data_IF_289124317003
#
_entry.id   IF_289124317003
#
_cell.length_a   1.000
_cell.length_b   1.000
_cell.length_c   1.000
_cell.angle_alpha   90.00
_cell.angle_beta   90.00
_cell.angle_gamma   90.00
#
_symmetry.space_group_name_H-M   'P 1'
#
loop_
_entity.id
_entity.type
_entity.pdbx_description
1 polymer ?
#
# COMPACT_ATOMS: atom_id res chain seq x y z
N UNK A 1 24.00 -4.53 5.25
CA UNK A 1 23.30 -6.33 5.76
C UNK A 1 21.67 -6.11 6.01
N UNK A 2 20.75 -6.23 5.24
CA UNK A 2 19.66 -6.03 5.71
C UNK A 2 19.27 -7.31 6.03
N UNK A 3 18.73 -7.31 7.02
CA UNK A 3 17.52 -8.80 7.50
C UNK A 3 17.26 -9.60 6.64
N UNK A 4 18.23 -10.86 6.65
CA UNK A 4 17.61 -11.89 6.02
C UNK A 4 16.50 -12.99 6.35
N UNK A 5 15.45 -12.63 7.40
CA UNK A 5 14.61 -13.49 8.01
C UNK A 5 13.65 -12.59 8.04
N UNK A 6 12.60 -13.19 7.23
CA UNK A 6 11.39 -12.21 7.86
C UNK A 6 10.47 -12.85 9.11
N UNK A 7 11.49 -12.32 9.77
CA UNK A 7 11.00 -12.71 11.89
C UNK A 7 9.70 -12.78 11.94
N UNK A 8 8.72 -11.90 11.46
CA UNK A 8 7.61 -10.82 11.67
C UNK A 8 6.76 -10.89 10.17
N UNK A 9 5.73 -11.21 10.99
CA UNK A 9 4.30 -11.37 9.43
C UNK A 9 4.19 -10.04 9.21
N UNK A 10 4.16 -9.74 7.58
CA UNK A 10 3.98 -8.46 6.74
C UNK A 10 3.10 -8.50 5.99
N UNK A 11 2.35 -7.34 5.52
CA UNK A 11 1.48 -7.11 4.36
C UNK A 11 1.89 -6.11 3.22
N UNK A 12 2.01 -6.92 2.00
CA UNK A 12 2.31 -5.81 0.87
C UNK A 12 0.85 -5.53 0.40
N UNK A 13 0.82 -4.19 0.16
CA UNK A 13 -0.38 -3.83 0.10
C UNK A 13 -0.30 -2.71 -1.39
N UNK A 14 -0.92 -3.27 -2.64
CA UNK A 14 -1.14 -2.53 -3.94
C UNK A 14 -2.41 -1.01 -4.00
N UNK A 15 -2.03 0.02 -4.16
CA UNK A 15 -2.44 1.53 -4.25
C UNK A 15 -2.46 1.75 -6.09
N UNK A 16 -3.75 1.28 -6.74
CA UNK A 16 -3.58 1.77 -7.99
C UNK A 16 -5.47 2.80 -8.50
N UNK A 17 -4.53 4.07 -8.87
CA UNK A 17 -5.37 5.03 -9.02
C UNK A 17 -6.09 4.91 -10.75
N UNK A 18 -7.19 5.81 -11.36
CA UNK A 18 -7.34 6.34 -12.50
C UNK A 18 -5.93 6.81 -12.85
N UNK A 19 -5.88 6.63 -14.21
CA UNK A 19 -4.93 7.72 -15.05
C UNK A 19 -5.03 8.94 -14.91
N UNK A 20 -4.08 9.60 -14.56
CA UNK A 20 -4.76 11.37 -14.83
C UNK A 20 -4.99 11.92 -13.11
N UNK A 21 -5.32 10.74 -12.71
CA UNK A 21 -6.20 11.46 -11.27
C UNK A 21 -5.16 12.02 -10.23
N UNK A 22 -5.47 13.41 -9.89
CA UNK A 22 -4.51 14.42 -9.60
C UNK A 22 -4.39 14.18 -7.55
N UNK A 23 -5.72 13.23 -7.06
CA UNK A 23 -5.26 12.97 -5.59
C UNK A 23 -4.79 11.62 -5.66
N UNK A 24 -4.47 11.03 -6.23
CA UNK A 24 -3.89 9.80 -6.09
C UNK A 24 -2.57 10.04 -5.87
N UNK A 25 -1.77 10.92 -6.53
CA UNK A 25 -0.70 10.91 -5.94
C UNK A 25 0.01 11.55 -4.78
N UNK A 26 -1.02 12.68 -4.31
CA UNK A 26 -0.97 13.12 -3.71
C UNK A 26 -1.56 12.46 -2.12
N UNK A 27 -2.44 11.27 -2.19
CA UNK A 27 -2.65 10.44 -1.48
C UNK A 27 -1.48 9.33 -1.34
N UNK A 28 -0.38 9.29 -1.94
CA UNK A 28 0.51 7.93 -2.13
C UNK A 28 1.59 9.02 -0.63
N UNK A 29 1.90 10.68 -1.63
CA UNK A 29 2.93 11.05 -0.59
C UNK A 29 1.88 11.16 1.04
N UNK A 30 0.99 11.30 1.25
CA UNK A 30 0.32 11.34 2.69
C UNK A 30 0.22 9.83 3.17
N UNK A 31 0.83 8.94 2.32
CA UNK A 31 0.52 7.40 2.99
C UNK A 31 2.05 7.41 3.24
N UNK A 32 2.43 8.30 2.64
CA UNK A 32 4.82 8.16 3.13
C UNK A 32 4.89 9.20 4.73
N UNK A 33 3.62 9.90 4.82
CA UNK A 33 4.11 10.74 5.45
C UNK A 33 3.51 10.47 6.82
N UNK A 34 2.71 9.42 6.77
CA UNK A 34 1.92 8.46 8.15
C UNK A 34 2.20 7.41 8.72
N UNK A 35 3.00 6.65 7.85
CA UNK A 35 3.74 5.49 7.94
C UNK A 35 5.16 5.41 9.05
N UNK A 36 5.09 4.18 9.46
CA UNK A 36 6.20 4.53 10.68
C UNK A 36 7.26 4.22 10.00
N UNK A 37 8.55 4.01 9.90
CA UNK A 37 10.17 3.92 9.46
C UNK A 37 10.17 3.13 8.65
N UNK A 38 10.04 1.69 10.06
CA UNK A 38 9.69 0.19 9.58
C UNK A 38 9.30 -0.22 8.00
N UNK A 39 8.11 0.74 7.93
CA UNK A 39 6.98 0.45 6.86
C UNK A 39 8.01 0.93 5.51
N UNK A 40 7.59 0.30 4.15
CA UNK A 40 7.94 0.65 3.00
C UNK A 40 7.04 1.34 1.99
N UNK A 41 7.23 2.66 1.08
CA UNK A 41 6.57 2.77 0.24
C UNK A 41 7.51 2.87 -1.03
N UNK A 42 6.82 2.02 -1.91
CA UNK A 42 7.67 1.88 -3.28
C UNK A 42 6.48 2.39 -4.44
N UNK A 43 6.96 3.71 -4.85
CA UNK A 43 5.96 4.39 -5.78
C UNK A 43 6.15 3.43 -7.39
N UNK A 44 5.79 3.37 -8.19
CA UNK A 44 5.87 2.40 -9.75
C UNK A 44 5.36 3.40 -10.30
N UNK A 45 4.44 4.26 -10.46
CA UNK A 45 4.09 5.63 -11.33
C UNK A 45 3.59 6.27 -10.47
N UNK A 46 2.92 7.59 -10.94
CA UNK A 46 2.17 8.70 -10.48
C UNK A 46 1.09 8.04 -10.12
N UNK A 47 0.36 7.35 -10.33
CA UNK A 47 -0.69 6.60 -9.83
C UNK A 47 -1.01 5.58 -8.95
N UNK A 48 0.38 4.65 -9.25
CA UNK A 48 0.69 3.14 -8.37
C UNK A 48 1.51 2.92 -7.44
N UNK A 49 1.14 2.37 -6.19
CA UNK A 49 2.38 2.80 -5.27
C UNK A 49 2.00 0.98 -4.77
N UNK A 50 2.91 0.35 -4.10
CA UNK A 50 3.15 -0.39 -2.89
C UNK A 50 3.57 -0.28 -2.00
N UNK A 51 2.99 -0.53 -0.86
CA UNK A 51 3.42 -0.32 0.72
C UNK A 51 3.45 -2.19 1.27
N UNK A 52 4.44 -1.61 1.78
CA UNK A 52 4.76 -2.84 2.76
C UNK A 52 4.78 -2.64 4.12
N UNK A 53 3.78 -2.95 4.78
CA UNK A 53 3.73 -2.72 6.06
C UNK A 53 4.37 -3.90 7.08
N UNK A 54 5.16 -3.51 7.88
CA UNK A 54 5.91 -4.73 8.82
C UNK A 54 5.44 -4.59 10.19
N UNK A 55 5.30 -6.21 10.67
CA UNK A 55 4.74 -6.80 11.89
C UNK A 55 3.53 -6.18 12.67
N UNK A 56 2.65 -6.70 11.02
CA UNK A 56 1.19 -6.71 11.18
C UNK A 56 0.43 -8.03 10.04
N UNK A 57 -0.69 -7.74 10.46
CA UNK A 57 -1.32 -8.96 10.10
C UNK A 57 -2.24 -8.63 9.26
N UNK A 58 -3.04 -9.02 8.16
CA UNK A 58 -3.85 -8.57 7.26
C UNK A 58 -4.87 -7.65 8.03
N UNK A 59 -5.80 -7.77 9.16
CA UNK A 59 -6.66 -7.04 9.80
C UNK A 59 -5.87 -5.81 10.38
N UNK A 60 -4.85 -5.60 10.84
CA UNK A 60 -4.13 -4.64 11.32
C UNK A 60 -3.69 -3.63 10.37
N UNK A 61 -3.33 -4.21 9.07
CA UNK A 61 -3.06 -3.44 7.94
C UNK A 61 -4.47 -3.06 7.08
N UNK A 62 -5.42 -3.44 7.00
CA UNK A 62 -6.69 -3.09 6.56
C UNK A 62 -6.87 -1.58 7.42
N UNK A 63 -6.75 -1.71 9.07
CA UNK A 63 -7.09 -0.97 9.47
C UNK A 63 -6.04 -0.02 9.81
N UNK A 64 -4.52 0.06 9.38
CA UNK A 64 -4.14 1.36 9.25
C UNK A 64 -4.54 2.24 8.10
N UNK A 65 -4.29 1.25 7.03
CA UNK A 65 -5.29 2.30 5.05
C UNK A 65 -6.27 2.50 5.27
N UNK A 66 -7.28 2.04 6.50
CA UNK A 66 -8.17 2.72 6.95
C UNK A 66 -8.74 4.06 7.22
N UNK A 67 -7.72 3.82 8.54
CA UNK A 67 -7.12 5.17 9.21
C UNK A 67 -6.30 6.36 8.65
N UNK A 68 -6.09 5.79 7.21
CA UNK A 68 -4.28 7.04 6.83
C UNK A 68 -5.75 7.41 5.77
N UNK A 69 -6.31 6.61 5.26
CA UNK A 69 -7.21 6.72 3.79
C UNK A 69 -8.67 8.08 4.67
N UNK A 70 -9.21 7.90 5.79
CA UNK A 70 -9.82 8.45 6.25
C UNK A 70 -9.55 9.87 6.88
N UNK A 71 -7.76 10.06 7.35
CA UNK A 71 -7.29 11.00 8.14
C UNK A 71 -7.00 11.88 6.44
N UNK A 72 -6.98 11.22 5.27
CA UNK A 72 -6.40 12.20 4.10
C UNK A 72 -7.57 12.67 4.07
N UNK A 73 -8.99 11.70 3.78
CA UNK A 73 -9.90 12.80 3.47
C UNK A 73 -10.44 13.81 4.53
N UNK A 74 -10.33 14.00 5.36
CA UNK A 74 -10.99 14.76 6.64
C UNK A 74 -10.18 16.04 6.57
N UNK A 75 -8.48 15.52 6.11
CA UNK A 75 -7.85 16.95 5.89
C UNK A 75 -8.42 17.35 4.81
N UNK A 76 -8.36 16.61 3.50
CA UNK A 76 -8.60 17.42 2.42
C UNK A 76 -10.07 17.38 1.64
N UNK A 77 -10.92 17.94 2.22
CA UNK A 77 -12.64 17.62 2.54
C UNK A 77 -13.11 18.09 0.72
N UNK A 78 -12.59 18.87 0.26
CA UNK A 78 -13.00 19.21 -0.87
C UNK A 78 -12.13 18.37 -1.96
N UNK A 79 -11.34 17.32 -2.00
CA UNK A 79 -11.07 16.60 -2.66
C UNK A 79 -11.89 15.13 -2.94
N UNK A 80 -13.01 14.94 -2.09
CA UNK A 80 -13.79 13.97 -1.86
C UNK A 80 -13.20 12.76 -1.66
N UNK A 81 -13.97 11.64 -2.20
CA UNK A 81 -12.97 10.31 -2.33
C UNK A 81 -12.25 9.84 -2.66
N UNK A 82 -11.01 9.29 -2.14
CA UNK A 82 -9.82 9.32 -3.12
C UNK A 82 -9.97 7.58 -4.16
N UNK A 83 -10.07 7.41 -5.22
CA UNK A 83 -10.49 6.79 -6.11
C UNK A 83 -9.65 5.68 -6.52
N UNK A 84 -9.14 5.82 -5.35
CA UNK A 84 -8.05 4.25 -5.31
C UNK A 84 -8.57 2.67 -4.85
N UNK A 85 -8.39 1.54 -5.82
CA UNK A 85 -8.37 0.20 -5.41
C UNK A 85 -7.21 -0.03 -4.44
N UNK A 86 -7.57 -0.51 -3.94
CA UNK A 86 -6.08 -1.33 -2.35
C UNK A 86 -6.83 -2.98 -2.30
N UNK A 87 -5.75 -3.16 -2.89
CA UNK A 87 -5.60 -5.24 -2.49
C UNK A 87 -4.21 -5.30 -1.35
N UNK A 88 -4.92 -6.38 -0.78
CA UNK A 88 -3.63 -6.77 0.41
C UNK A 88 -3.33 -8.21 0.27
N UNK A 89 -1.94 -8.78 0.13
CA UNK A 89 -1.07 -9.55 0.48
C UNK A 89 -0.55 -9.89 1.26
N UNK A 90 -0.75 -10.56 2.34
CA UNK A 90 -0.13 -11.07 3.86
C UNK A 90 0.99 -11.75 3.36
N UNK A 91 1.91 -11.29 4.12
CA UNK A 91 3.12 -12.62 3.96
C UNK A 91 3.25 -13.47 5.38
N UNK A 92 3.06 -14.51 5.71
CA UNK A 92 3.46 -15.50 6.97
C UNK A 92 4.75 -15.73 7.10
N UNK A 93 5.16 -15.38 8.47
CA UNK A 93 5.96 -15.64 9.37
C UNK A 93 6.57 -17.25 9.02
N UNK A 94 7.79 -17.26 8.43
CA UNK A 94 8.44 -18.90 8.23
C UNK A 94 8.35 -18.90 6.15
N UNK A 95 7.26 -18.25 5.92
CA UNK A 95 7.05 -18.30 4.75
C UNK A 95 8.24 -17.82 3.85
N UNK A 96 7.90 -18.65 2.02
CA UNK A 96 9.15 -18.02 1.48
C UNK A 96 8.96 -16.46 0.81
N UNK A 97 9.90 -15.98 0.50
CA UNK A 97 9.84 -14.42 0.72
C UNK A 97 9.32 -14.51 -0.91
N UNK A 98 7.98 -13.97 -0.79
CA UNK A 98 7.72 -13.75 -2.57
C UNK A 98 8.62 -12.51 -3.10
N UNK A 99 8.95 -13.17 -4.55
CA UNK A 99 9.25 -12.04 -5.25
C UNK A 99 8.33 -11.13 -5.95
N UNK A 100 9.04 -9.89 -6.23
CA UNK A 100 8.23 -8.58 -7.09
C UNK A 100 7.59 -9.16 -8.08
N UNK A 101 7.91 -10.18 -8.71
CA UNK A 101 7.58 -10.70 -10.11
C UNK A 101 6.13 -11.46 -9.54
N UNK A 102 6.25 -12.24 -8.02
CA UNK A 102 5.17 -12.98 -7.65
C UNK A 102 3.97 -11.78 -7.03
N UNK A 103 4.13 -11.15 -6.28
CA UNK A 103 3.80 -10.29 -5.70
C UNK A 103 2.64 -9.27 -6.49
N UNK A 104 3.38 -8.54 -7.39
CA UNK A 104 3.08 -7.56 -8.47
C UNK A 104 1.60 -7.87 -8.73
N UNK A 105 1.59 -9.07 -9.96
CA UNK A 105 0.15 -9.18 -10.85
C UNK A 105 -0.83 -8.93 -9.70
N UNK A 106 -0.60 -9.89 -8.83
CA UNK A 106 -1.65 -10.12 -7.86
C UNK A 106 -2.41 -8.74 -6.78
N UNK A 107 -1.18 -7.74 -6.84
CA UNK A 107 -1.78 -6.28 -6.01
C UNK A 107 -2.36 -5.45 -7.10
N UNK A 108 -2.31 -5.85 -8.70
CA UNK A 108 -2.60 -4.93 -9.15
C UNK A 108 -3.25 -5.82 -10.61
N UNK A 109 -3.74 -6.86 -10.67
CA UNK A 109 -4.98 -7.68 -11.29
C UNK A 109 -6.24 -7.23 -11.61
N UNK A 110 -6.67 -6.60 -12.42
CA UNK A 110 -7.85 -6.20 -12.64
C UNK A 110 -7.74 -4.78 -11.92
N UNK A 111 -6.93 -3.56 -11.76
CA UNK A 111 -6.99 -2.32 -11.46
C UNK A 111 -7.70 -1.67 -12.94
N UNK A 112 -7.96 -0.86 -12.65
CA UNK A 112 -7.70 0.45 -13.81
C UNK A 112 -6.95 0.35 -14.48
N UNK A 113 -7.12 -0.24 -16.12
CA UNK A 113 -6.05 -0.25 -17.27
C UNK A 113 -6.37 1.37 -17.97
N UNK A 114 -5.10 1.82 -18.44
CA UNK A 114 -5.46 2.70 -19.42
C UNK A 114 -6.59 2.62 -20.52
#
# INVERSE_FOLDING_TARGET
MLAKDHRVASVFIGIAGPEGDLLVPEFIAFLESELRVEDGVFVLTRERAVLLLADVDLAQARQVVERVRRSFESRFPTAGEVPVAIRFHPVRVGGKQPTAKAVLPKLFSGAPSH
#
